data_IF_227414300662
#
_entry.id   IF_227414300662
#
_cell.length_a   1.000
_cell.length_b   1.000
_cell.length_c   1.000
_cell.angle_alpha   90.00
_cell.angle_beta   90.00
_cell.angle_gamma   90.00
#
_symmetry.space_group_name_H-M   'P 1'
#
loop_
_entity.id
_entity.type
_entity.pdbx_description
1 polymer ?
#
# COMPACT_ATOMS: atom_id res chain seq x y z
N UNK A 1 20.84 16.97 3.09
CA UNK A 1 19.96 15.52 2.94
C UNK A 1 20.65 15.62 1.52
N UNK A 2 20.81 14.31 1.05
CA UNK A 2 21.11 13.61 -0.30
C UNK A 2 19.90 14.01 -1.28
N UNK A 3 19.99 14.35 -2.60
CA UNK A 3 19.28 14.65 -3.49
C UNK A 3 18.84 13.26 -4.22
N UNK A 4 17.70 13.11 -3.89
CA UNK A 4 17.44 11.73 -4.63
C UNK A 4 16.17 12.37 -5.68
N UNK A 5 16.94 11.25 -7.04
CA UNK A 5 16.39 12.06 -8.14
C UNK A 5 14.94 10.38 -8.74
N UNK A 6 13.41 11.06 -8.36
CA UNK A 6 12.35 10.12 -7.97
C UNK A 6 12.33 10.34 -9.56
N UNK A 7 11.43 9.23 -9.88
CA UNK A 7 11.04 9.06 -11.34
C UNK A 7 9.57 9.28 -11.35
N UNK A 8 9.52 10.45 -11.98
CA UNK A 8 7.73 10.82 -12.54
C UNK A 8 6.50 9.96 -13.03
N UNK A 9 6.19 9.44 -11.67
CA UNK A 9 5.45 7.51 -11.99
C UNK A 9 4.20 8.39 -12.92
N UNK A 10 3.56 9.95 -13.39
CA UNK A 10 2.31 10.27 -13.72
C UNK A 10 3.04 10.45 -15.28
N UNK A 11 4.38 10.81 -15.19
CA UNK A 11 4.57 11.28 -16.89
C UNK A 11 5.23 9.74 -17.26
N UNK A 12 5.54 8.58 -16.78
CA UNK A 12 5.84 7.29 -16.72
C UNK A 12 4.36 6.93 -17.49
N UNK A 13 3.32 6.87 -16.80
CA UNK A 13 1.74 6.53 -17.35
C UNK A 13 1.44 6.80 -18.85
N UNK A 14 1.98 8.32 -18.94
CA UNK A 14 1.46 9.18 -20.29
C UNK A 14 2.62 8.53 -20.95
N UNK A 15 3.69 7.95 -21.04
CA UNK A 15 4.55 7.42 -22.15
C UNK A 15 4.36 6.14 -22.69
N UNK A 16 4.27 5.10 -21.19
CA UNK A 16 3.60 4.29 -21.33
C UNK A 16 2.30 3.41 -20.79
N UNK A 17 1.28 3.86 -21.76
CA UNK A 17 -0.21 3.78 -20.84
C UNK A 17 -0.49 2.41 -20.59
N UNK A 18 0.20 1.41 -21.46
CA UNK A 18 -0.58 0.00 -21.48
C UNK A 18 0.03 -0.79 -19.58
N UNK A 19 1.03 -0.21 -19.46
CA UNK A 19 2.30 -0.71 -18.72
C UNK A 19 2.14 -0.33 -17.08
N UNK A 20 2.04 1.09 -17.08
CA UNK A 20 1.78 1.62 -15.59
C UNK A 20 0.11 2.04 -15.59
N UNK A 21 0.32 1.54 -14.22
CA UNK A 21 -1.36 1.70 -13.22
C UNK A 21 -0.56 2.50 -12.43
N UNK A 22 -1.01 3.99 -12.32
CA UNK A 22 -0.92 4.52 -11.22
C UNK A 22 -1.82 5.25 -10.66
N UNK A 23 -1.93 6.19 -9.12
CA UNK A 23 -3.36 6.89 -8.78
C UNK A 23 -3.72 7.82 -9.67
N UNK A 24 -5.04 8.01 -9.60
CA UNK A 24 -5.61 9.25 -10.36
C UNK A 24 -5.27 10.26 -9.20
N UNK A 25 -5.57 11.66 -9.93
CA UNK A 25 -5.89 12.80 -8.97
C UNK A 25 -6.32 12.65 -7.92
N UNK A 26 -7.72 12.27 -8.05
CA UNK A 26 -8.01 12.29 -6.08
C UNK A 26 -8.07 11.20 -5.82
N UNK A 27 -7.29 9.90 -5.72
CA UNK A 27 -6.38 9.36 -4.76
C UNK A 27 -5.45 10.24 -4.25
N UNK A 28 -4.61 11.01 -5.03
CA UNK A 28 -3.56 11.66 -4.47
C UNK A 28 -3.89 12.52 -3.73
N UNK A 29 -5.29 13.20 -3.65
CA UNK A 29 -5.76 14.62 -2.88
C UNK A 29 -6.28 13.98 -1.40
N UNK A 30 -6.36 12.40 -1.35
CA UNK A 30 -6.91 11.55 -0.24
C UNK A 30 -5.33 10.90 0.09
N UNK A 31 -4.59 11.43 -0.18
CA UNK A 31 -3.13 10.61 0.52
C UNK A 31 -3.16 11.37 1.86
N UNK A 32 -2.84 10.41 3.12
CA UNK A 32 -2.85 10.18 4.16
C UNK A 32 -1.46 9.99 5.30
N UNK A 33 -0.98 10.95 6.30
CA UNK A 33 -0.21 10.35 7.28
C UNK A 33 -0.31 9.13 7.83
N UNK A 34 0.59 8.07 7.54
CA UNK A 34 0.51 6.80 7.34
C UNK A 34 0.05 5.69 5.89
N UNK A 35 -0.40 6.45 5.19
CA UNK A 35 -0.64 5.79 4.19
C UNK A 35 0.76 5.22 3.53
N UNK A 36 1.23 3.86 3.26
CA UNK A 36 2.22 3.45 2.31
C UNK A 36 1.79 3.96 0.92
N UNK A 37 2.91 4.37 0.37
CA UNK A 37 3.15 4.94 -0.88
C UNK A 37 4.18 3.90 -1.45
N UNK A 38 4.14 3.91 -3.10
CA UNK A 38 5.21 2.83 -3.86
C UNK A 38 5.87 4.30 -4.71
N UNK A 39 7.15 3.97 -4.59
CA UNK A 39 8.02 5.11 -5.48
C UNK A 39 8.91 4.77 -5.69
N UNK A 40 9.72 5.18 -6.91
CA UNK A 40 10.66 4.82 -7.72
C UNK A 40 12.25 5.60 -7.85
N UNK A 41 12.93 5.37 -7.08
CA UNK A 41 14.08 6.19 -7.79
C UNK A 41 15.76 4.81 -7.53
N UNK A 42 16.93 5.11 -7.92
CA UNK A 42 17.95 4.76 -8.17
C UNK A 42 17.22 3.27 -8.88
N UNK A 43 16.83 3.29 -9.85
CA UNK A 43 16.06 1.93 -10.63
C UNK A 43 15.54 1.04 -9.79
N UNK A 44 15.13 1.60 -8.71
CA UNK A 44 14.57 0.61 -7.73
C UNK A 44 12.88 1.02 -7.29
N UNK A 45 12.23 0.48 -7.04
CA UNK A 45 10.85 0.56 -6.54
C UNK A 45 10.73 -0.17 -5.08
N UNK A 46 10.64 0.86 -4.55
CA UNK A 46 9.87 0.80 -3.13
C UNK A 46 8.62 1.23 -2.37
N UNK A 47 8.43 0.91 -1.16
CA UNK A 47 7.75 1.52 -0.52
C UNK A 47 8.24 2.30 0.35
N UNK A 48 6.89 3.69 1.00
CA UNK A 48 7.44 3.90 1.99
C UNK A 48 6.04 4.65 2.67
N UNK A 49 6.34 4.66 4.03
CA UNK A 49 5.37 5.17 4.58
C UNK A 49 5.19 6.76 4.86
N UNK A 50 4.01 7.56 4.84
CA UNK A 50 4.09 9.10 4.68
C UNK A 50 4.12 9.46 6.17
N UNK A 51 4.82 9.98 6.51
CA UNK A 51 4.68 10.87 7.62
C UNK A 51 4.56 11.93 7.91
N UNK A 52 5.19 12.94 6.59
CA UNK A 52 4.45 14.45 6.61
C UNK A 52 4.03 14.83 4.90
N UNK A 53 3.07 15.81 5.35
CA UNK A 53 2.24 16.05 3.98
C UNK A 53 2.17 17.30 3.77
N UNK A 54 3.30 18.61 2.51
CA UNK A 54 3.36 19.86 2.87
C UNK A 54 2.71 20.18 1.26
N UNK A 55 1.60 20.14 0.82
CA UNK A 55 1.08 20.59 -0.16
C UNK A 55 1.42 19.08 -0.89
N UNK A 56 2.12 19.46 -2.23
CA UNK A 56 2.76 18.37 -2.76
C UNK A 56 3.62 17.93 -2.27
N UNK A 57 4.37 18.44 -1.44
CA UNK A 57 5.84 17.70 -1.00
C UNK A 57 5.32 16.58 -0.17
N UNK A 58 5.80 15.83 -0.19
CA UNK A 58 5.08 14.12 0.65
C UNK A 58 6.76 14.14 1.46
N UNK A 59 6.95 14.03 3.15
CA UNK A 59 8.28 13.27 3.44
C UNK A 59 7.95 11.56 4.05
N UNK A 60 8.46 11.04 3.90
CA UNK A 60 7.96 9.57 4.07
C UNK A 60 9.39 8.58 4.58
N UNK A 61 8.99 7.52 5.10
CA UNK A 61 10.28 6.76 5.93
C UNK A 61 9.79 4.98 5.27
N UNK A 62 10.58 4.70 4.65
CA UNK A 62 11.39 3.56 3.82
C UNK A 62 10.92 2.40 4.86
N UNK A 63 10.14 1.48 3.95
CA UNK A 63 9.18 1.06 4.50
C UNK A 63 9.85 -0.68 4.05
N UNK A 64 10.90 -0.89 3.63
CA UNK A 64 11.30 -2.42 2.97
C UNK A 64 13.09 -2.11 3.16
N UNK A 65 13.44 -3.22 2.88
CA UNK A 65 15.31 -3.42 2.60
C UNK A 65 15.56 -3.17 1.21
N UNK A 66 16.06 -2.30 0.74
CA UNK A 66 16.32 -1.99 -0.82
C UNK A 66 18.12 -3.02 -1.17
N UNK A 67 17.75 -3.42 -2.28
CA UNK A 67 19.02 -4.04 -3.02
C UNK A 67 20.03 -3.30 -3.51
N UNK A 68 19.82 -1.62 -3.50
CA UNK A 68 21.03 -1.00 -3.74
C UNK A 68 21.73 -0.27 -3.13
N UNK A 69 20.79 -0.44 -1.67
CA UNK A 69 21.58 0.00 -0.43
C UNK A 69 21.81 1.49 -0.86
N UNK A 70 21.59 2.78 -1.67
CA UNK A 70 21.50 3.87 -1.27
C UNK A 70 20.61 4.63 -0.10
N UNK A 71 19.68 3.99 -0.49
CA UNK A 71 18.64 4.43 0.85
C UNK A 71 18.43 3.38 1.77
N UNK A 72 18.68 3.49 3.07
CA UNK A 72 18.48 2.69 3.75
C UNK A 72 16.94 2.40 4.48
N UNK A 73 16.61 1.01 5.12
CA UNK A 73 15.66 0.78 5.77
C UNK A 73 15.14 2.24 6.86
N UNK A 74 14.12 2.29 6.97
CA UNK A 74 13.82 3.65 7.93
C UNK A 74 14.27 4.97 7.62
N UNK A 75 15.17 5.04 6.47
CA UNK A 75 15.38 6.69 6.26
C UNK A 75 14.08 7.18 5.88
N UNK A 76 14.50 8.71 6.33
CA UNK A 76 13.61 9.56 5.91
C UNK A 76 13.84 10.02 4.60
N UNK A 77 12.98 10.29 3.40
CA UNK A 77 12.69 10.88 2.02
C UNK A 77 11.57 11.80 1.75
N UNK A 78 11.96 12.80 0.88
CA UNK A 78 11.55 13.84 0.21
C UNK A 78 11.14 13.42 -1.28
N UNK A 79 9.60 13.56 -1.15
CA UNK A 79 9.08 13.39 -2.60
C UNK A 79 7.77 13.72 -3.43
N UNK A 80 7.62 14.47 -4.12
CA UNK A 80 6.55 14.86 -4.79
C UNK A 80 5.33 13.70 -5.05
N UNK A 81 4.04 14.32 -5.02
CA UNK A 81 2.66 13.26 -5.22
C UNK A 81 2.80 12.65 -6.65
N UNK A 82 3.20 13.63 -7.18
CA UNK A 82 3.86 12.96 -8.93
C UNK A 82 4.83 12.25 -9.09
N UNK A 83 5.42 11.75 -8.11
CA UNK A 83 6.23 9.98 -7.74
C UNK A 83 5.78 8.96 -7.69
N UNK A 84 4.35 9.07 -6.91
CA UNK A 84 3.78 7.59 -6.50
C UNK A 84 2.85 7.27 -7.95
N UNK A 85 3.60 5.58 -7.44
CA UNK A 85 2.85 4.89 -8.17
C UNK A 85 1.81 3.41 -7.55
N UNK A 86 1.81 3.74 -7.03
CA UNK A 86 1.01 3.08 -5.65
C UNK A 86 0.30 3.39 -4.60
N UNK A 87 -1.18 3.27 -3.97
CA UNK A 87 -1.07 3.73 -2.64
C UNK A 87 -1.71 2.50 -1.64
N UNK A 88 -1.36 2.18 -0.78
CA UNK A 88 -2.09 1.23 0.24
C UNK A 88 -2.44 2.12 1.38
N UNK A 89 -3.61 2.26 1.27
CA UNK A 89 -4.23 3.31 2.90
C UNK A 89 -4.80 2.52 3.66
N UNK A 90 -3.37 3.71 4.97
CA UNK A 90 -4.18 2.72 6.12
C UNK A 90 -5.03 2.42 6.80
N UNK A 91 -5.02 1.03 7.30
CA UNK A 91 -6.50 0.42 7.70
C UNK A 91 -7.15 -0.44 6.80
N UNK A 92 -6.74 -0.36 5.58
CA UNK A 92 -7.26 -1.32 4.34
C UNK A 92 -7.42 -2.74 4.72
N UNK A 93 -5.97 -3.00 4.87
CA UNK A 93 -6.12 -4.49 5.56
C UNK A 93 -6.69 -5.13 6.74
N UNK A 94 -6.78 -3.87 7.60
CA UNK A 94 -7.55 -4.68 8.40
C UNK A 94 -8.86 -4.50 8.21
N UNK A 95 -9.97 -4.14 7.95
CA UNK A 95 -11.17 -4.26 7.30
C UNK A 95 -10.90 -5.54 6.34
N UNK A 96 -10.17 -5.98 5.06
CA UNK A 96 -10.47 -7.25 4.85
C UNK A 96 -10.15 -8.25 5.45
N UNK A 97 -8.97 -8.27 6.43
CA UNK A 97 -9.02 -9.42 7.46
C UNK A 97 -10.09 -9.16 8.56
N UNK A 98 -10.91 -8.52 8.94
CA UNK A 98 -11.94 -8.94 9.72
C UNK A 98 -12.90 -9.43 9.10
N UNK A 99 -13.23 -8.73 8.09
CA UNK A 99 -14.39 -9.82 7.09
C UNK A 99 -13.95 -11.30 6.12
N UNK A 100 -12.65 -11.81 6.48
CA UNK A 100 -12.31 -13.00 5.84
C UNK A 100 -12.39 -13.50 7.18
N UNK A 101 -12.02 -13.07 8.13
CA UNK A 101 -12.14 -13.85 9.48
C UNK A 101 -13.66 -14.16 10.25
N UNK A 102 -14.48 -13.50 9.66
CA UNK A 102 -16.34 -13.13 10.20
C UNK A 102 -16.50 -14.66 9.45
N UNK A 103 -16.02 -14.23 7.44
CA UNK A 103 -16.97 -15.32 6.64
C UNK A 103 -16.26 -16.76 7.22
N UNK A 104 -14.82 -16.92 7.58
CA UNK A 104 -14.51 -18.09 8.38
C UNK A 104 -15.24 -18.66 9.72
N UNK A 105 -15.68 -17.65 10.56
CA UNK A 105 -16.51 -18.01 11.95
C UNK A 105 -17.59 -18.42 11.66
N UNK A 106 -18.09 -17.68 10.39
CA UNK A 106 -19.80 -18.17 9.94
C UNK A 106 -19.72 -19.24 9.22
N UNK A 107 -18.46 -20.22 8.24
CA UNK A 107 -18.10 -21.63 8.05
C UNK A 107 -18.51 -22.39 8.95
N UNK A 108 -17.94 -21.93 9.80
CA UNK A 108 -17.39 -22.97 11.24
C UNK A 108 -18.88 -23.66 11.72
N UNK A 109 -19.30 -22.35 11.98
CA UNK A 109 -20.72 -22.43 12.93
C UNK A 109 -21.69 -23.14 12.03
N UNK A 110 -21.91 -23.04 10.58
CA UNK A 110 -22.79 -23.85 9.57
C UNK A 110 -21.90 -25.08 9.87
N UNK A 111 -21.06 -25.16 9.90
CA UNK A 111 -20.50 -27.17 9.66
C UNK A 111 -20.74 -27.78 11.09
N UNK A 112 -20.84 -26.71 12.18
CA UNK A 112 -20.77 -27.52 13.53
C UNK A 112 -22.71 -27.68 13.51
N UNK A 113 -23.44 -26.66 13.20
CA UNK A 113 -24.82 -27.42 13.47
C UNK A 113 -25.26 -28.37 12.13
N UNK A 114 -24.79 -28.70 10.95
CA UNK A 114 -24.90 -29.87 10.89
C UNK A 114 -24.20 -31.19 11.05
N UNK A 115 -23.38 -31.16 11.79
CA UNK A 115 -22.96 -32.25 12.40
C UNK A 115 -23.79 -32.91 13.66
N UNK A 116 -24.29 -31.59 14.54
CA UNK A 116 -25.11 -32.17 15.38
C UNK A 116 -26.62 -32.41 14.95
N UNK A 117 -26.99 -32.27 13.99
CA UNK A 117 -28.52 -32.88 13.88
C UNK A 117 -28.56 -34.57 13.25
N UNK A 118 -27.69 -35.37 13.25
CA UNK A 118 -26.94 -36.59 12.80
C UNK A 118 -27.41 -37.99 13.69
N UNK A 119 -27.16 -37.18 14.86
CA UNK A 119 -27.22 -38.27 15.87
C UNK A 119 -28.67 -38.74 16.66
N UNK A 120 -29.59 -38.64 16.63
CA UNK A 120 -30.85 -39.55 16.95
C UNK A 120 -31.25 -40.84 16.24
N UNK A 121 -30.91 -41.87 15.72
CA UNK A 121 -31.51 -42.63 16.14
C UNK A 121 -32.27 -43.79 17.11
N UNK A 122 -33.12 -43.65 17.36
CA UNK A 122 -33.93 -44.37 18.21
C UNK A 122 -33.65 -45.95 18.04
#
# INVERSE_FOLDING_TARGET
MKKIDFIDAQQMKQIHPDTFDVPDQNDLRELKIGDTVKVCAFRERFWAEITAIEGYKITARVDNILLTNVIKYNETIEFESRHIYDILKKGQFQKKDQKANEKMKQRINKKVKSQGKGHRRL
#
